data_IF_536793795209
#
_entry.id   IF_536793795209
#
_cell.length_a   1.000
_cell.length_b   1.000
_cell.length_c   1.000
_cell.angle_alpha   90.00
_cell.angle_beta   90.00
_cell.angle_gamma   90.00
#
_symmetry.space_group_name_H-M   'P 1'
#
loop_
_entity.id
_entity.type
_entity.pdbx_description
1 polymer ?
#
# COMPACT_ATOMS: atom_id res chain seq x y z
N UNK A 1 12.69 -28.84 -37.85
CA UNK A 1 12.95 -28.96 -36.59
C UNK A 1 13.39 -27.05 -35.88
N UNK A 2 12.79 -26.58 -35.26
CA UNK A 2 12.56 -24.84 -34.89
C UNK A 2 12.94 -24.84 -33.27
N UNK A 3 14.18 -24.77 -32.82
CA UNK A 3 14.07 -24.32 -31.36
C UNK A 3 13.74 -23.14 -31.25
N UNK A 4 12.62 -22.86 -30.39
CA UNK A 4 12.23 -22.03 -29.69
C UNK A 4 12.94 -21.40 -28.47
N UNK A 5 14.06 -20.65 -28.44
CA UNK A 5 14.36 -19.81 -27.48
C UNK A 5 13.44 -19.25 -26.37
N UNK A 6 14.09 -19.96 -25.26
CA UNK A 6 13.31 -19.87 -24.07
C UNK A 6 13.78 -18.13 -23.44
N UNK A 7 12.81 -17.42 -23.79
CA UNK A 7 13.29 -16.02 -22.65
C UNK A 7 13.41 -15.96 -21.15
N UNK A 8 13.80 -16.25 -20.37
CA UNK A 8 14.07 -15.58 -19.10
C UNK A 8 14.00 -14.87 -18.67
N UNK A 9 13.37 -13.82 -16.90
CA UNK A 9 13.39 -12.55 -16.53
C UNK A 9 14.30 -11.45 -16.75
N UNK A 10 15.69 -12.49 -16.38
CA UNK A 10 16.86 -11.60 -16.27
C UNK A 10 17.27 -11.17 -17.26
N UNK A 11 17.17 -11.39 -18.76
CA UNK A 11 17.37 -10.79 -19.62
C UNK A 11 17.33 -9.45 -20.40
N UNK A 12 16.14 -9.10 -19.37
CA UNK A 12 15.17 -7.98 -20.15
C UNK A 12 15.72 -6.88 -19.22
N UNK A 13 16.63 -6.77 -18.31
CA UNK A 13 17.08 -5.58 -17.27
C UNK A 13 18.43 -5.26 -18.33
N UNK A 14 19.22 -6.22 -19.10
CA UNK A 14 20.30 -5.76 -19.65
C UNK A 14 20.04 -5.11 -20.97
N UNK A 15 19.04 -4.69 -21.47
CA UNK A 15 18.38 -3.62 -23.02
C UNK A 15 17.76 -2.67 -22.71
N UNK A 16 17.73 -1.70 -21.18
CA UNK A 16 17.43 -0.69 -21.40
C UNK A 16 18.46 0.31 -20.57
N UNK A 17 19.79 0.21 -20.79
CA UNK A 17 20.23 1.36 -20.81
C UNK A 17 21.29 2.00 -21.91
N UNK A 18 20.70 3.03 -22.63
CA UNK A 18 21.27 3.92 -23.58
C UNK A 18 21.06 5.09 -24.50
N UNK A 19 20.52 5.73 -23.80
CA UNK A 19 20.16 6.85 -25.43
C UNK A 19 20.23 8.06 -24.43
N UNK A 20 21.67 8.87 -24.38
CA UNK A 20 21.49 10.49 -24.65
C UNK A 20 20.76 11.11 -25.47
N UNK A 21 20.21 12.25 -25.32
CA UNK A 21 19.72 12.88 -26.29
C UNK A 21 20.09 14.79 -26.05
N UNK A 22 20.74 15.28 -26.76
CA UNK A 22 20.76 16.38 -27.25
C UNK A 22 19.91 16.90 -27.71
N UNK A 23 19.57 18.24 -27.06
CA UNK A 23 18.20 19.08 -27.91
C UNK A 23 18.74 20.10 -28.89
N UNK A 24 17.62 19.99 -29.80
CA UNK A 24 17.56 20.94 -30.81
C UNK A 24 16.47 20.85 -31.67
N UNK A 25 15.29 22.07 -31.68
CA UNK A 25 14.76 22.67 -32.82
C UNK A 25 13.35 21.07 -33.63
N UNK A 26 12.34 21.19 -32.74
CA UNK A 26 10.98 21.88 -34.00
C UNK A 26 10.99 20.29 -34.07
N UNK A 27 9.42 20.02 -33.56
CA UNK A 27 8.43 19.42 -34.08
C UNK A 27 7.49 18.25 -33.41
N UNK A 28 6.23 18.73 -33.04
CA UNK A 28 4.94 18.06 -32.48
C UNK A 28 5.42 16.25 -32.15
N UNK A 29 5.56 15.76 -31.51
CA UNK A 29 4.93 14.29 -30.97
C UNK A 29 4.48 14.71 -29.89
N UNK A 30 2.91 14.36 -29.91
CA UNK A 30 2.28 14.10 -28.71
C UNK A 30 2.62 12.38 -28.27
N UNK A 31 3.28 12.64 -27.20
CA UNK A 31 3.55 11.38 -25.99
C UNK A 31 3.09 11.47 -25.00
N UNK A 32 2.10 10.71 -24.73
CA UNK A 32 1.38 10.59 -23.56
C UNK A 32 2.24 10.32 -22.19
N UNK A 33 2.66 11.23 -22.23
CA UNK A 33 2.92 11.08 -20.32
C UNK A 33 2.29 10.78 -19.57
N UNK A 34 2.28 9.21 -19.22
CA UNK A 34 1.85 8.98 -17.76
C UNK A 34 3.12 9.85 -16.84
N UNK A 35 2.41 10.33 -16.34
CA UNK A 35 3.36 11.07 -14.94
C UNK A 35 3.82 10.15 -14.35
N UNK A 36 4.69 9.31 -14.29
CA UNK A 36 5.33 8.60 -12.89
C UNK A 36 5.50 9.86 -13.05
N UNK A 37 4.88 10.16 -11.59
CA UNK A 37 5.23 10.92 -10.10
C UNK A 37 6.29 9.95 -9.74
N UNK A 38 7.40 10.25 -9.78
CA UNK A 38 9.07 10.32 -9.35
C UNK A 38 9.36 11.42 -8.38
N UNK A 39 8.86 11.08 -7.09
CA UNK A 39 9.58 11.94 -5.78
C UNK A 39 10.58 12.14 -6.19
N UNK A 40 10.95 13.53 -6.79
CA UNK A 40 11.88 14.27 -7.18
C UNK A 40 13.00 14.24 -5.46
N UNK A 41 14.03 14.32 -5.27
CA UNK A 41 14.40 15.00 -4.08
C UNK A 41 14.28 16.53 -3.70
N UNK A 42 12.90 17.06 -3.60
CA UNK A 42 12.78 17.59 -2.99
C UNK A 42 12.61 16.98 -1.41
N UNK A 43 12.91 17.97 -0.45
CA UNK A 43 12.59 17.95 1.02
C UNK A 43 11.52 17.47 1.63
N UNK A 44 10.99 16.09 1.84
CA UNK A 44 10.05 15.51 1.96
C UNK A 44 9.50 16.89 3.45
N UNK A 45 8.24 16.94 3.01
CA UNK A 45 7.90 18.23 4.00
C UNK A 45 7.54 17.51 5.60
N UNK A 46 8.56 18.28 6.58
CA UNK A 46 8.19 17.70 7.90
C UNK A 46 6.72 17.78 7.84
N UNK A 47 6.63 16.12 8.85
CA UNK A 47 5.00 15.85 9.40
C UNK A 47 5.20 15.53 10.41
N UNK A 48 4.76 16.43 11.15
CA UNK A 48 4.25 16.22 12.95
C UNK A 48 4.16 14.93 13.14
N UNK A 49 5.38 15.00 13.96
CA UNK A 49 6.14 13.52 14.78
C UNK A 49 7.10 12.59 13.53
N UNK A 50 7.56 13.34 12.93
CA UNK A 50 8.90 12.19 12.23
C UNK A 50 9.94 13.41 11.82
N UNK A 51 11.20 12.72 12.60
CA UNK A 51 12.25 13.50 11.68
C UNK A 51 12.57 12.98 9.92
N UNK A 52 13.63 12.82 9.26
CA UNK A 52 13.49 12.58 8.30
C UNK A 52 14.06 10.99 7.81
N UNK A 53 14.70 11.12 9.11
CA UNK A 53 15.13 9.45 8.95
C UNK A 53 13.99 8.40 9.57
N UNK A 54 13.01 9.00 10.49
CA UNK A 54 12.17 7.75 10.76
C UNK A 54 10.93 8.14 9.79
N UNK A 55 11.27 8.71 9.06
CA UNK A 55 9.64 8.74 7.91
C UNK A 55 10.51 8.33 6.50
N UNK A 56 11.91 8.06 6.25
CA UNK A 56 12.57 7.13 5.60
C UNK A 56 12.11 5.39 6.00
N UNK A 57 12.46 5.06 7.20
CA UNK A 57 12.30 3.80 8.09
C UNK A 57 10.66 3.77 7.96
N UNK A 58 9.90 4.45 8.24
CA UNK A 58 8.84 3.88 7.98
C UNK A 58 8.25 4.28 6.41
N UNK A 59 8.37 4.67 5.85
CA UNK A 59 8.23 4.24 3.98
C UNK A 59 8.94 2.76 3.67
N UNK A 60 9.99 2.88 4.02
CA UNK A 60 10.71 1.16 3.84
C UNK A 60 9.50 0.49 5.12
N UNK A 61 9.21 0.75 6.07
CA UNK A 61 7.70 -0.30 6.55
C UNK A 61 6.62 -0.68 5.50
N UNK A 62 6.51 0.51 5.13
CA UNK A 62 4.77 0.36 4.65
C UNK A 62 5.16 0.34 3.15
N UNK A 63 5.83 -0.11 2.49
CA UNK A 63 6.60 -0.60 1.32
C UNK A 63 6.41 -1.87 1.65
N UNK A 64 7.08 -2.68 2.25
CA UNK A 64 7.17 -4.11 2.60
C UNK A 64 5.62 -4.80 3.26
N UNK A 65 4.88 -3.47 3.93
CA UNK A 65 3.26 -4.12 4.28
C UNK A 65 2.50 -3.56 3.03
N UNK A 66 2.49 -3.03 2.03
CA UNK A 66 1.89 -2.88 0.67
C UNK A 66 2.55 -2.89 -0.54
N UNK A 67 3.44 -3.70 -0.86
CA UNK A 67 4.43 -3.82 -2.27
C UNK A 67 3.42 -3.60 -3.21
N UNK A 68 4.21 -2.70 -4.40
CA UNK A 68 3.97 -2.63 -5.92
C UNK A 68 4.21 -4.06 -6.29
N UNK A 69 2.87 -4.44 -6.81
CA UNK A 69 2.11 -5.62 -7.37
C UNK A 69 0.97 -5.38 -8.14
N UNK A 70 0.57 -6.34 -9.07
CA UNK A 70 -0.19 -6.63 -9.81
C UNK A 70 -0.78 -5.27 -10.92
N UNK A 71 0.05 -4.31 -10.78
CA UNK A 71 -0.60 -3.26 -11.14
C UNK A 71 -1.58 -2.21 -9.95
N UNK A 72 -1.10 -2.62 -8.71
CA UNK A 72 -1.12 -1.53 -7.87
C UNK A 72 -0.37 -0.89 -7.75
N UNK A 73 0.12 0.22 -7.23
CA UNK A 73 1.41 1.15 -6.91
C UNK A 73 1.84 0.33 -5.28
N UNK A 74 3.45 0.82 -4.52
CA UNK A 74 3.12 0.58 -3.63
C UNK A 74 2.71 1.83 -2.30
N UNK A 75 2.74 1.41 -1.17
CA UNK A 75 1.97 2.31 0.30
C UNK A 75 2.75 3.88 0.00
N UNK A 76 3.95 3.65 -0.30
CA UNK A 76 4.55 5.26 -0.32
C UNK A 76 3.81 5.88 -1.90
N UNK A 77 3.72 4.90 -2.44
CA UNK A 77 3.68 5.99 -3.78
C UNK A 77 2.24 6.55 -3.81
N UNK A 78 1.47 6.49 -2.69
CA UNK A 78 0.41 6.95 -2.48
C UNK A 78 0.29 7.90 -1.71
N UNK A 79 1.14 8.22 -0.84
CA UNK A 79 1.20 9.54 0.20
C UNK A 79 0.45 8.62 1.52
N UNK A 80 0.64 7.20 1.23
CA UNK A 80 -0.29 6.55 3.11
C UNK A 80 0.30 7.36 4.40
N UNK A 81 1.92 7.76 4.10
CA UNK A 81 2.71 8.08 4.77
C UNK A 81 2.36 9.51 5.58
N UNK A 82 1.94 10.22 4.64
CA UNK A 82 0.95 11.36 5.14
C UNK A 82 0.18 11.19 5.82
N UNK A 83 -1.27 10.46 5.57
CA UNK A 83 -2.37 10.32 5.65
C UNK A 83 -1.77 9.65 7.59
N UNK A 84 -1.52 8.40 7.52
CA UNK A 84 -0.88 8.11 8.71
C UNK A 84 -0.30 8.95 9.74
N UNK A 85 0.69 10.39 9.65
CA UNK A 85 0.92 11.26 10.45
C UNK A 85 -0.14 11.84 10.62
N UNK A 86 -1.29 12.24 9.54
CA UNK A 86 -3.18 12.88 10.19
C UNK A 86 -3.10 11.97 11.11
N UNK A 87 -3.24 10.85 11.20
CA UNK A 87 -4.58 10.32 12.54
C UNK A 87 -2.99 9.80 13.56
N UNK A 88 -2.28 10.10 13.83
CA UNK A 88 -0.99 9.99 14.78
C UNK A 88 -1.68 11.48 15.65
N UNK A 89 -2.52 12.67 15.02
CA UNK A 89 -2.32 13.17 15.70
C UNK A 89 -4.03 13.41 16.40
N UNK A 90 -4.83 12.19 16.17
CA UNK A 90 -6.17 12.22 16.81
C UNK A 90 -6.33 10.62 17.95
N UNK A 91 -5.30 9.76 17.91
CA UNK A 91 -4.83 8.66 18.21
C UNK A 91 -3.51 8.58 18.88
N UNK A 92 -3.26 8.71 20.55
CA UNK A 92 -2.01 8.70 20.77
C UNK A 92 -1.66 7.36 20.82
N UNK A 93 -2.23 6.30 21.08
CA UNK A 93 -2.09 4.79 21.40
C UNK A 93 -1.58 4.02 19.93
N UNK A 94 -1.77 4.64 18.70
CA UNK A 94 -1.30 4.75 17.49
C UNK A 94 0.31 5.38 17.59
N UNK A 95 0.79 6.57 17.99
CA UNK A 95 1.81 7.29 17.94
C UNK A 95 2.99 6.20 18.83
N UNK A 96 2.18 6.07 19.46
CA UNK A 96 3.44 4.79 20.58
C UNK A 96 3.46 3.81 19.78
N UNK A 97 2.75 2.50 19.85
CA UNK A 97 2.84 1.66 19.11
C UNK A 97 3.47 2.08 17.57
N UNK A 98 3.96 2.87 17.26
CA UNK A 98 4.71 3.39 16.27
C UNK A 98 5.55 3.34 16.40
N UNK A 99 6.10 4.36 17.29
CA UNK A 99 7.73 5.07 17.56
C UNK A 99 7.94 3.73 18.29
N UNK A 100 7.41 2.87 19.22
CA UNK A 100 8.07 1.51 20.00
C UNK A 100 8.40 1.01 18.86
N UNK A 101 7.40 0.24 17.38
CA UNK A 101 8.27 -0.46 15.99
C UNK A 101 8.97 0.08 15.85
N UNK A 102 9.36 1.27 15.23
CA UNK A 102 10.52 1.58 15.19
C UNK A 102 11.65 1.68 15.52
N UNK A 103 11.74 1.86 17.10
CA UNK A 103 12.98 1.81 17.71
C UNK A 103 13.38 0.47 17.66
N UNK A 104 12.49 -0.83 17.69
CA UNK A 104 12.54 -1.91 17.89
C UNK A 104 13.11 -2.49 16.05
N UNK A 105 12.66 -1.87 15.37
CA UNK A 105 13.09 -2.10 13.73
C UNK A 105 14.95 -1.55 13.89
N UNK A 106 14.65 -0.51 14.59
CA UNK A 106 16.40 0.02 14.39
C UNK A 106 17.25 -0.71 14.96
N UNK A 107 16.69 -1.13 16.33
CA UNK A 107 17.73 -1.99 17.34
C UNK A 107 18.36 -2.82 16.44
N UNK A 108 17.28 -3.52 15.86
CA UNK A 108 17.59 -4.54 15.64
C UNK A 108 18.82 -5.16 13.93
N UNK A 109 17.95 -3.90 13.40
CA UNK A 109 18.87 -3.22 12.05
C UNK A 109 20.61 -3.58 12.21
N UNK A 110 20.36 -2.59 13.55
CA UNK A 110 21.86 -2.43 13.94
C UNK A 110 22.35 -3.56 14.35
N UNK A 111 21.87 -3.98 15.12
CA UNK A 111 22.46 -5.47 15.80
C UNK A 111 22.92 -6.38 14.86
N UNK A 112 21.80 -6.54 14.14
CA UNK A 112 22.00 -8.24 13.26
C UNK A 112 22.91 -7.40 11.99
N UNK A 113 23.00 -6.12 11.11
CA UNK A 113 23.65 -5.95 10.08
C UNK A 113 23.91 -4.98 10.11
N UNK A 114 24.61 -4.31 11.28
CA UNK A 114 25.01 -2.90 11.13
C UNK A 114 24.96 -1.96 10.15
N UNK A 115 23.53 -1.73 10.06
CA UNK A 115 22.83 -0.50 8.74
C UNK A 115 21.70 -0.11 9.37
N UNK A 116 21.15 1.36 9.10
CA UNK A 116 19.79 1.74 9.30
C UNK A 116 18.80 0.43 8.27
N UNK A 117 17.67 0.68 9.11
CA UNK A 117 16.73 0.04 8.82
C UNK A 117 16.08 -0.07 7.17
N UNK A 118 15.95 0.98 7.11
CA UNK A 118 15.51 1.81 5.29
C UNK A 118 16.78 1.19 4.50
N UNK A 119 17.93 1.24 4.54
CA UNK A 119 19.21 0.65 4.37
C UNK A 119 19.39 -1.26 3.77
N UNK A 120 18.77 -1.65 4.46
CA UNK A 120 18.26 -3.52 4.22
C UNK A 120 17.71 -3.76 3.12
N UNK A 121 17.96 -4.74 2.98
CA UNK A 121 17.28 -4.87 1.15
C UNK A 121 15.85 -5.59 1.66
N UNK A 122 14.92 -5.85 1.00
CA UNK A 122 13.70 -6.18 1.13
C UNK A 122 13.47 -7.88 2.12
N UNK A 123 14.16 -8.78 1.77
CA UNK A 123 14.15 -10.10 2.39
C UNK A 123 14.67 -9.78 3.65
N UNK A 124 15.49 -9.11 4.73
CA UNK A 124 16.27 -8.32 5.44
C UNK A 124 14.75 -7.49 6.46
N UNK A 125 14.48 -6.68 5.54
CA UNK A 125 13.24 -5.90 6.22
C UNK A 125 12.01 -7.14 6.51
N UNK A 126 11.93 -7.79 5.97
CA UNK A 126 10.58 -9.21 6.11
C UNK A 126 10.98 -9.64 7.54
N UNK A 127 12.33 -9.91 7.32
CA UNK A 127 12.80 -10.83 8.35
C UNK A 127 12.51 -10.21 9.95
N UNK A 128 12.57 -8.80 9.94
CA UNK A 128 12.62 -7.94 11.19
C UNK A 128 10.89 -7.58 10.98
N UNK A 129 10.38 -7.50 10.21
CA UNK A 129 8.89 -6.91 10.36
C UNK A 129 8.16 -8.40 11.15
N UNK A 130 8.45 -9.40 10.49
CA UNK A 130 8.30 -10.87 11.28
C UNK A 130 8.18 -11.07 12.41
N UNK A 131 9.92 -10.55 12.94
CA UNK A 131 10.06 -10.20 14.02
C UNK A 131 9.18 -9.48 14.92
N UNK A 132 8.78 -7.91 14.48
CA UNK A 132 8.32 -7.21 15.14
C UNK A 132 7.00 -7.73 15.76
N UNK A 133 6.43 -8.41 14.26
CA UNK A 133 4.42 -8.72 14.92
C UNK A 133 4.58 -9.74 15.73
N UNK A 134 5.86 -10.54 15.65
CA UNK A 134 5.80 -11.89 17.05
C UNK A 134 6.09 -11.68 18.51
N UNK A 135 6.88 -9.86 18.69
CA UNK A 135 7.27 -9.48 19.76
C UNK A 135 6.06 -9.23 20.32
N UNK A 136 5.23 -8.10 19.15
CA UNK A 136 4.10 -7.00 19.45
C UNK A 136 3.26 -7.38 18.81
N UNK A 137 2.51 -8.43 18.45
CA UNK A 137 1.35 -8.35 17.44
C UNK A 137 0.06 -7.57 17.82
N UNK A 138 0.10 -6.82 18.43
CA UNK A 138 -1.38 -5.68 18.82
C UNK A 138 -0.78 -4.61 18.54
N UNK A 139 0.43 -3.76 18.39
CA UNK A 139 0.85 -2.75 18.11
C UNK A 139 0.93 -2.58 16.77
N UNK A 140 1.58 -3.81 15.99
CA UNK A 140 1.62 -4.28 14.70
C UNK A 140 0.70 -4.32 14.00
N UNK A 141 -0.57 -4.68 14.49
CA UNK A 141 -1.32 -4.41 14.06
C UNK A 141 -2.56 -3.18 13.86
N UNK A 142 -2.07 -2.44 14.62
CA UNK A 142 -2.76 -1.26 14.50
C UNK A 142 -2.46 -0.27 13.76
N UNK A 143 -0.71 -0.73 13.69
CA UNK A 143 -0.07 0.27 12.26
C UNK A 143 -0.33 -0.18 11.07
N UNK A 144 -0.32 -1.36 10.79
CA UNK A 144 -0.75 -2.18 9.78
C UNK A 144 -2.13 -1.59 9.19
N UNK A 145 -3.51 -1.96 10.70
CA UNK A 145 -4.28 -1.24 10.16
C UNK A 145 -4.43 0.16 9.17
N UNK A 146 -3.94 0.84 10.01
CA UNK A 146 -3.82 2.34 9.34
C UNK A 146 -3.12 2.30 7.87
N UNK A 147 -1.79 1.28 7.97
CA UNK A 147 -1.44 1.11 6.72
C UNK A 147 -2.47 1.02 5.30
N UNK A 148 -3.22 0.08 5.85
CA UNK A 148 -4.64 -0.53 5.26
C UNK A 148 -5.31 0.61 4.38
N UNK A 149 -6.22 1.39 6.09
CA UNK A 149 -6.92 2.57 5.38
C UNK A 149 -6.41 3.47 4.93
N UNK A 150 -5.11 3.65 5.08
CA UNK A 150 -4.62 4.79 4.53
C UNK A 150 -4.25 4.77 3.24
N UNK A 151 -4.64 3.45 2.46
CA UNK A 151 -3.39 3.42 0.85
C UNK A 151 -5.19 2.63 0.89
N UNK A 152 -6.63 1.93 1.18
CA UNK A 152 -7.67 1.89 0.24
C UNK A 152 -8.99 3.09 0.47
N UNK A 153 -8.21 3.69 0.83
CA UNK A 153 -9.37 5.23 1.01
C UNK A 153 -8.67 5.76 0.12
N UNK A 154 -7.97 5.81 -0.67
CA UNK A 154 -7.21 6.99 -1.64
C UNK A 154 -8.22 6.76 -3.24
N UNK A 155 -8.69 7.29 -3.34
CA UNK A 155 -9.48 7.95 -4.74
C UNK A 155 -8.73 7.17 -6.44
N UNK A 156 -7.43 7.29 -6.16
CA UNK A 156 -6.56 6.44 -7.07
C UNK A 156 -6.65 5.23 -7.27
N UNK A 157 -6.51 4.67 -5.71
CA UNK A 157 -7.01 3.31 -5.57
C UNK A 157 -7.98 2.41 -6.16
N UNK A 158 -8.86 3.27 -5.58
CA UNK A 158 -10.63 3.49 -6.16
C UNK A 158 -10.99 2.70 -7.56
N UNK A 159 -10.39 3.34 -8.18
CA UNK A 159 -10.03 2.89 -9.72
C UNK A 159 -9.72 1.72 -9.97
N UNK A 160 -8.70 1.13 -9.12
CA UNK A 160 -7.45 0.37 -9.97
C UNK A 160 -8.47 -1.20 -9.58
N UNK A 161 -8.90 -0.60 -8.42
CA UNK A 161 -9.82 -2.27 -7.46
C UNK A 161 -11.58 -1.75 -8.51
N UNK A 162 -11.70 -0.83 -9.15
CA UNK A 162 -12.94 -0.96 -9.69
C UNK A 162 -13.95 -0.79 -8.58
N UNK A 163 -13.57 0.24 -7.59
CA UNK A 163 -14.60 0.42 -6.60
C UNK A 163 -15.31 1.57 -7.53
N UNK A 164 -16.42 1.74 -7.07
CA UNK A 164 -17.28 2.94 -7.57
C UNK A 164 -18.42 3.78 -5.91
N UNK A 165 -17.91 4.92 -5.84
CA UNK A 165 -17.96 5.40 -4.72
C UNK A 165 -19.72 5.73 -5.02
N UNK A 166 -20.65 5.79 -4.23
CA UNK A 166 -21.91 5.92 -4.26
C UNK A 166 -22.32 6.60 -2.78
N UNK A 167 -22.00 8.24 -2.97
CA UNK A 167 -23.09 8.86 -1.83
C UNK A 167 -24.19 8.33 -1.54
N UNK A 168 -24.63 9.11 -0.75
CA UNK A 168 -25.79 8.58 0.21
C UNK A 168 -27.00 9.69 -0.32
N UNK A 169 -26.41 10.49 -1.13
CA UNK A 169 -27.66 11.88 -1.74
C UNK A 169 -28.26 11.61 -2.84
N UNK A 170 -27.46 9.34 -3.34
CA UNK A 170 -27.53 9.44 -4.69
C UNK A 170 -28.45 8.12 -4.84
N UNK A 171 -28.96 7.51 -5.87
CA UNK A 171 -29.37 6.26 -5.97
C UNK A 171 -27.93 5.17 -5.67
N UNK A 172 -28.43 4.31 -5.21
CA UNK A 172 -27.50 2.72 -4.50
C UNK A 172 -27.06 2.29 -5.80
N UNK A 173 -26.72 1.11 -5.85
CA UNK A 173 -25.81 0.12 -6.80
C UNK A 173 -27.20 -0.62 -7.49
N UNK A 174 -27.65 -0.94 -9.06
CA UNK A 174 -28.51 -1.17 -9.33
C UNK A 174 -28.18 -2.80 -8.87
N UNK A 175 -28.69 -3.29 -7.60
CA UNK A 175 -28.61 -4.41 -7.09
C UNK A 175 -29.24 -6.04 -8.28
N UNK A 176 -28.96 -7.22 -8.07
CA UNK A 176 -29.55 -7.84 -8.89
C UNK A 176 -30.32 -8.36 -8.38
N UNK A 177 -31.94 -8.74 -8.63
CA UNK A 177 -33.58 -8.66 -8.73
C UNK A 177 -33.26 -9.83 -7.42
N UNK A 178 -33.63 -9.58 -6.14
CA UNK A 178 -33.72 -10.89 -5.19
C UNK A 178 -34.50 -11.97 -5.62
N UNK A 179 -33.70 -13.12 -5.75
CA UNK A 179 -33.44 -14.48 -5.73
C UNK A 179 -34.76 -15.07 -4.70
N UNK A 180 -35.73 -14.95 -5.44
CA UNK A 180 -37.11 -15.82 -4.44
C UNK A 180 -37.04 -17.26 -4.20
N UNK A 181 -35.98 -18.29 -4.50
CA UNK A 181 -35.80 -19.48 -4.73
C UNK A 181 -35.38 -19.40 -2.91
N UNK A 182 -34.28 -18.70 -2.72
CA UNK A 182 -33.57 -18.58 -1.28
C UNK A 182 -34.60 -18.53 0.06
N UNK A 183 -35.87 -18.24 -0.30
CA UNK A 183 -37.02 -18.17 0.61
C UNK A 183 -37.57 -19.95 0.77
N UNK A 184 -37.62 -20.80 -0.41
CA UNK A 184 -37.92 -21.93 -0.13
C UNK A 184 -38.17 -22.38 1.57
N UNK A 185 -36.82 -22.37 2.04
CA UNK A 185 -36.57 -23.03 3.25
C UNK A 185 -37.50 -22.41 4.59
N UNK A 186 -37.39 -20.99 4.24
CA UNK A 186 -38.00 -20.38 5.17
C UNK A 186 -39.64 -20.42 4.94
N UNK A 187 -39.96 -20.41 4.04
CA UNK A 187 -41.88 -20.57 3.36
C UNK A 187 -42.40 -22.20 4.24
N UNK A 188 -41.50 -23.06 4.21
CA UNK A 188 -41.32 -24.17 4.60
C UNK A 188 -41.75 -24.86 5.82
N UNK A 189 -40.91 -23.49 6.73
CA UNK A 189 -41.07 -23.62 8.56
C UNK A 189 -42.55 -23.58 8.60
N UNK A 190 -42.72 -23.94 9.96
CA UNK A 190 -44.04 -24.18 10.16
C UNK A 190 -43.90 -22.43 10.92
N UNK A 191 -45.16 -21.17 11.56
CA UNK A 191 -45.22 -20.53 12.25
C UNK A 191 -45.14 -20.82 13.37
N UNK A 192 -43.68 -19.92 13.69
CA UNK A 192 -43.21 -19.52 15.09
C UNK A 192 -43.81 -19.12 16.32
N UNK A 193 -44.64 -18.07 16.19
CA UNK A 193 -45.54 -17.48 16.91
C UNK A 193 -46.99 -17.60 16.76
N UNK A 194 -47.64 -17.42 17.72
CA UNK A 194 -48.97 -17.18 17.95
C UNK A 194 -49.84 -16.67 17.11
N UNK A 195 -50.90 -16.96 16.52
CA UNK A 195 -51.77 -16.01 16.30
C UNK A 195 -52.77 -15.46 17.31
N UNK A 196 -53.01 -13.73 17.52
CA UNK A 196 -54.15 -12.95 18.23
C UNK A 196 -55.04 -13.20 17.89
#
# INVERSE_FOLDING_TARGET
VSTKKKWTRRSFIESTFVTSVTSRAGLATVSSVVPAVGRSQEELPELPGFDQTQRLDFISMVDEIIPAADGMPAASEVDVDQYVATLFTQDQGLIEAFESGLDFLREKATERHEQSFSDLNSDQRIELLEQLEATDPVSFRKVRGAVYEGYYTRPQIWHLVGYQPHPTNSEGPAMEPFDDSSLERVRRLPKLYRDV
#
